data_IF_943580752205
#
_entry.id   IF_943580752205
#
_cell.length_a   1.000
_cell.length_b   1.000
_cell.length_c   1.000
_cell.angle_alpha   90.00
_cell.angle_beta   90.00
_cell.angle_gamma   90.00
#
_symmetry.space_group_name_H-M   'P 1'
#
loop_
_entity.id
_entity.type
_entity.pdbx_description
1 polymer ?
#
# COMPACT_ATOMS: atom_id res chain seq x y z
N UNK A 1 36.87 49.81 -17.60
CA UNK A 1 36.98 49.21 -18.84
C UNK A 1 36.73 47.57 -18.23
N UNK A 2 36.08 46.49 -17.96
CA UNK A 2 35.87 45.25 -18.64
C UNK A 2 36.07 44.64 -16.59
N UNK A 3 35.71 44.67 -15.37
CA UNK A 3 35.75 43.30 -14.65
C UNK A 3 34.45 43.51 -13.88
N UNK A 4 33.33 42.94 -14.31
CA UNK A 4 31.92 42.51 -13.86
C UNK A 4 31.47 41.93 -14.53
N UNK A 5 31.56 40.76 -15.78
CA UNK A 5 30.74 40.23 -16.61
C UNK A 5 31.10 38.42 -16.22
N UNK A 6 31.97 38.27 -15.73
CA UNK A 6 32.06 36.34 -15.31
C UNK A 6 31.15 35.89 -13.96
N UNK A 7 31.41 36.87 -12.76
CA UNK A 7 30.48 36.26 -11.58
C UNK A 7 28.87 36.05 -11.83
N UNK A 8 28.47 36.90 -12.92
CA UNK A 8 26.49 36.61 -12.57
C UNK A 8 26.52 35.87 -14.01
N UNK A 9 27.30 34.98 -14.76
CA UNK A 9 26.73 33.90 -15.60
C UNK A 9 27.12 32.68 -14.98
N UNK A 10 28.42 32.78 -14.10
CA UNK A 10 28.21 31.32 -13.26
C UNK A 10 27.01 31.21 -12.30
N UNK A 11 26.01 32.31 -11.74
CA UNK A 11 25.20 32.15 -10.76
C UNK A 11 23.78 31.67 -11.34
N UNK A 12 23.93 32.08 -12.86
CA UNK A 12 22.86 31.98 -14.07
C UNK A 12 23.03 30.41 -14.29
N UNK A 13 23.94 30.08 -14.26
CA UNK A 13 24.08 28.18 -14.63
C UNK A 13 23.74 27.77 -13.53
N UNK A 14 24.30 27.87 -12.58
CA UNK A 14 23.35 27.12 -11.20
C UNK A 14 22.15 27.13 -11.32
N UNK A 15 21.73 28.38 -11.13
CA UNK A 15 19.81 28.68 -11.19
C UNK A 15 19.43 28.01 -12.35
N UNK A 16 19.52 27.69 -13.72
CA UNK A 16 19.38 27.10 -14.62
C UNK A 16 19.30 25.53 -14.51
N UNK A 17 20.41 25.18 -13.83
CA UNK A 17 20.25 23.64 -13.44
C UNK A 17 19.37 23.28 -12.45
N UNK A 18 19.49 24.12 -10.92
CA UNK A 18 18.04 24.33 -10.15
C UNK A 18 16.99 24.08 -10.59
N UNK A 19 16.58 24.43 -11.68
CA UNK A 19 15.05 24.61 -12.91
C UNK A 19 15.02 23.45 -13.83
N UNK A 20 15.51 22.12 -13.26
CA UNK A 20 15.12 21.06 -13.92
C UNK A 20 15.23 20.23 -12.90
N UNK A 21 13.90 19.91 -12.33
CA UNK A 21 13.84 19.17 -11.13
C UNK A 21 12.18 19.53 -10.36
N UNK A 22 11.28 19.26 -11.78
CA UNK A 22 9.63 18.83 -11.23
C UNK A 22 10.12 17.79 -10.15
N UNK A 23 10.22 17.98 -8.92
CA UNK A 23 10.05 16.42 -8.59
C UNK A 23 9.39 15.34 -9.10
N UNK A 24 10.18 14.37 -9.52
CA UNK A 24 9.27 13.51 -10.28
C UNK A 24 8.65 12.51 -9.69
N UNK A 25 7.28 12.66 -9.14
CA UNK A 25 6.23 11.90 -8.13
C UNK A 25 6.58 10.65 -8.60
N UNK A 26 7.77 9.80 -7.68
CA UNK A 26 8.13 8.36 -8.05
C UNK A 26 7.03 7.49 -7.14
N UNK A 27 6.37 6.68 -7.66
CA UNK A 27 5.75 6.02 -6.45
C UNK A 27 6.47 4.38 -6.62
N UNK A 28 7.08 4.48 -5.80
CA UNK A 28 7.38 2.37 -5.22
C UNK A 28 6.70 2.03 -4.31
N UNK A 29 6.70 0.83 -3.60
CA UNK A 29 6.62 0.01 -2.74
C UNK A 29 7.74 0.24 -1.63
N UNK A 30 8.38 0.29 -1.67
CA UNK A 30 9.89 0.85 -1.02
C UNK A 30 9.48 2.27 -0.53
N UNK A 31 9.34 3.05 -1.30
CA UNK A 31 9.54 4.58 -0.92
C UNK A 31 7.83 5.20 0.07
N UNK A 32 6.91 4.18 -0.27
CA UNK A 32 6.01 4.05 0.65
C UNK A 32 5.78 3.53 2.01
N UNK A 33 6.71 2.24 2.15
CA UNK A 33 7.09 2.01 3.48
C UNK A 33 8.62 2.95 4.08
N UNK A 34 9.28 3.68 3.15
CA UNK A 34 10.32 4.69 3.57
C UNK A 34 9.61 5.77 4.42
N UNK A 35 8.13 6.17 3.61
CA UNK A 35 7.52 7.52 4.09
C UNK A 35 6.41 7.21 5.14
N UNK A 36 6.77 5.73 5.88
CA UNK A 36 5.66 5.82 7.45
C UNK A 36 4.49 4.69 6.41
N UNK A 37 4.20 4.28 5.79
CA UNK A 37 3.74 2.83 5.45
C UNK A 37 2.25 3.04 4.59
N UNK A 38 1.92 4.10 5.08
CA UNK A 38 0.85 4.46 4.83
C UNK A 38 0.03 5.19 3.12
N UNK A 39 -0.32 4.94 2.05
CA UNK A 39 -0.61 5.02 0.96
C UNK A 39 -1.47 6.34 1.06
N UNK A 40 -2.43 6.60 1.90
CA UNK A 40 -3.76 7.38 2.11
C UNK A 40 -3.06 8.92 2.45
N UNK A 41 -1.58 9.02 3.01
CA UNK A 41 -0.46 10.18 3.09
C UNK A 41 -0.10 10.94 2.30
N UNK A 42 0.45 9.66 1.07
CA UNK A 42 0.75 10.46 -0.12
C UNK A 42 0.15 10.69 -1.29
N UNK A 43 0.18 11.75 -1.98
CA UNK A 43 -0.64 12.36 -3.37
C UNK A 43 -0.46 10.52 -4.30
N UNK A 44 1.23 10.67 -4.86
CA UNK A 44 1.46 9.63 -5.72
C UNK A 44 1.59 8.19 -5.07
N UNK A 45 0.79 7.56 -5.25
CA UNK A 45 1.08 6.25 -4.67
C UNK A 45 0.91 5.05 -5.68
N UNK A 46 2.02 4.26 -5.83
CA UNK A 46 1.99 3.05 -6.40
C UNK A 46 0.89 1.73 -6.79
N UNK A 47 0.00 1.92 -5.37
CA UNK A 47 -0.92 1.36 -4.92
C UNK A 47 -2.19 1.30 -5.65
N UNK A 48 -2.55 1.34 -6.95
CA UNK A 48 -3.14 1.80 -8.12
C UNK A 48 -4.37 1.06 -7.71
N UNK A 49 -4.32 -0.04 -7.40
CA UNK A 49 -5.76 -1.27 -6.68
C UNK A 49 -6.33 -0.28 -5.81
N UNK A 50 -5.71 0.64 -4.76
CA UNK A 50 -6.45 1.46 -3.97
C UNK A 50 -7.45 2.29 -4.64
N UNK A 51 -6.80 2.96 -5.37
CA UNK A 51 -7.45 4.52 -6.19
C UNK A 51 -7.28 3.89 -8.06
N UNK A 52 -8.14 3.22 -8.63
CA UNK A 52 -7.91 2.45 -9.96
C UNK A 52 -7.90 3.88 -10.70
N UNK A 53 -8.30 4.86 -10.47
CA UNK A 53 -8.42 5.78 -11.35
C UNK A 53 -7.21 6.54 -11.71
N UNK A 54 -6.54 6.69 -10.32
CA UNK A 54 -4.78 7.30 -10.64
C UNK A 54 -4.21 6.71 -11.48
N UNK A 55 -4.26 5.42 -12.01
CA UNK A 55 -3.25 4.77 -12.95
C UNK A 55 -2.98 5.79 -14.23
N UNK A 56 -3.94 7.02 -14.91
CA UNK A 56 -3.74 7.95 -15.58
C UNK A 56 -2.21 8.58 -15.46
N UNK A 57 -2.87 9.17 -13.93
CA UNK A 57 -1.23 10.08 -13.81
C UNK A 57 -0.49 9.54 -13.51
N UNK A 58 -0.15 8.10 -12.97
CA UNK A 58 1.08 7.83 -12.67
C UNK A 58 1.34 6.55 -13.47
N UNK A 59 1.32 6.50 -14.65
CA UNK A 59 1.65 5.22 -15.78
C UNK A 59 3.27 4.76 -15.26
N UNK A 60 3.81 3.51 -14.86
CA UNK A 60 4.81 2.82 -14.36
C UNK A 60 4.93 1.66 -14.91
N UNK A 61 6.48 0.95 -15.09
CA UNK A 61 6.54 -0.33 -14.54
C UNK A 61 6.84 0.01 -13.12
N UNK A 62 6.78 -1.13 -12.13
CA UNK A 62 7.55 -1.49 -11.33
C UNK A 62 7.59 -3.05 -10.73
N UNK A 63 9.01 -3.49 -10.34
CA UNK A 63 9.30 -4.67 -10.11
C UNK A 63 10.09 -4.62 -8.97
N UNK A 64 9.12 -5.35 -7.64
CA UNK A 64 10.14 -5.43 -6.31
C UNK A 64 10.76 -7.10 -6.33
N UNK A 65 11.95 -6.83 -5.88
CA UNK A 65 12.90 -7.60 -6.01
C UNK A 65 13.07 -8.57 -5.18
N UNK A 66 12.28 -8.43 -3.86
CA UNK A 66 12.44 -9.48 -2.71
C UNK A 66 11.03 -10.24 -2.40
N UNK A 67 10.37 -9.65 -2.54
CA UNK A 67 8.52 -9.85 -2.69
C UNK A 67 7.68 -10.55 -4.03
N UNK A 68 9.09 -10.48 -4.96
CA UNK A 68 8.21 -11.80 -6.09
C UNK A 68 7.27 -11.00 -7.11
N UNK A 69 6.99 -9.76 -7.16
CA UNK A 69 5.69 -8.91 -7.90
C UNK A 69 6.52 -7.93 -8.44
N UNK A 70 5.58 -8.18 -10.06
CA UNK A 70 6.01 -6.87 -10.87
C UNK A 70 4.27 -6.62 -11.31
N UNK A 71 4.82 -5.24 -12.53
CA UNK A 71 3.76 -5.23 -13.31
C UNK A 71 4.44 -3.66 -13.85
N UNK A 72 3.10 -3.39 -15.00
CA UNK A 72 3.12 -2.32 -15.38
C UNK A 72 1.98 -1.65 -15.68
N UNK A 73 1.14 -0.44 -15.55
CA UNK A 73 0.65 0.64 -15.73
C UNK A 73 0.84 1.13 -17.15
N UNK A 74 0.46 0.96 -17.78
CA UNK A 74 0.74 1.23 -19.47
C UNK A 74 -0.16 2.65 -19.82
N UNK A 75 0.21 3.50 -20.74
CA UNK A 75 -0.60 4.40 -20.86
C UNK A 75 -0.84 4.38 -22.24
N UNK A 76 -2.11 3.51 -23.01
CA UNK A 76 -2.37 2.75 -23.88
C UNK A 76 -2.77 3.82 -25.33
N UNK A 77 -3.29 5.10 -24.81
CA UNK A 77 -3.87 5.89 -25.83
C UNK A 77 -3.61 7.19 -24.75
N UNK A 78 -4.05 8.70 -25.23
CA UNK A 78 -4.62 9.67 -24.50
C UNK A 78 -5.70 9.73 -23.62
N UNK A 79 -5.72 9.82 -22.58
CA UNK A 79 -6.28 9.49 -21.92
C UNK A 79 -7.14 7.91 -21.56
N UNK A 80 -6.52 7.13 -21.79
CA UNK A 80 -6.99 5.92 -21.13
C UNK A 80 -5.17 5.07 -20.83
N UNK A 81 -5.27 4.30 -19.61
CA UNK A 81 -4.45 3.64 -18.82
C UNK A 81 -4.80 2.29 -18.91
N UNK A 82 -3.91 1.25 -18.96
CA UNK A 82 -3.91 -0.51 -18.42
C UNK A 82 -3.08 -0.75 -18.08
N UNK A 83 -3.45 -1.51 -16.62
CA UNK A 83 -2.65 -1.89 -15.64
C UNK A 83 -2.31 -3.34 -15.33
N UNK A 84 -1.26 -4.03 -15.83
CA UNK A 84 -1.39 -5.63 -15.32
C UNK A 84 0.04 -5.68 -14.24
N UNK A 85 -0.35 -6.19 -12.93
CA UNK A 85 0.50 -6.75 -11.80
C UNK A 85 0.12 -8.11 -11.80
N UNK A 86 1.43 -8.90 -10.90
CA UNK A 86 1.05 -10.10 -10.73
C UNK A 86 1.91 -10.21 -9.30
N UNK A 87 1.38 -10.99 -8.68
CA UNK A 87 1.99 -11.55 -6.93
C UNK A 87 1.81 -10.57 -6.21
N UNK A 88 1.32 -9.28 -6.39
CA UNK A 88 0.93 -7.98 -5.86
C UNK A 88 0.48 -8.44 -4.19
N UNK A 89 1.74 -8.01 -3.41
CA UNK A 89 1.08 -8.84 -1.57
C UNK A 89 -0.06 -7.60 -1.66
N UNK A 90 -1.06 -8.15 -0.41
CA UNK A 90 -2.25 -7.59 0.26
C UNK A 90 -2.31 -7.89 1.30
N UNK A 91 -2.75 -6.87 2.40
CA UNK A 91 -3.17 -7.16 4.33
C UNK A 91 -4.50 -7.95 4.06
N UNK A 92 -5.32 -8.39 3.17
CA UNK A 92 -6.39 -8.73 3.07
C UNK A 92 -5.96 -10.72 2.79
N UNK A 93 -4.71 -10.87 2.09
CA UNK A 93 -4.28 -12.00 1.94
C UNK A 93 -3.52 -12.54 3.31
N UNK A 94 -3.33 -11.42 3.63
CA UNK A 94 -2.62 -11.79 5.06
C UNK A 94 -3.84 -12.17 6.22
N UNK A 95 -4.61 -11.91 6.10
CA UNK A 95 -6.20 -12.14 6.87
C UNK A 95 -6.69 -13.09 6.60
N UNK A 96 -6.48 -13.94 5.23
CA UNK A 96 -7.23 -15.15 4.99
C UNK A 96 -5.97 -15.99 4.98
N UNK A 97 -4.49 -15.77 5.02
CA UNK A 97 -3.84 -16.90 5.32
C UNK A 97 -3.68 -17.28 6.61
N UNK A 98 -3.84 -16.22 7.69
CA UNK A 98 -4.05 -16.18 9.22
C UNK A 98 -5.76 -17.45 9.53
N UNK A 99 -6.47 -17.10 8.92
CA UNK A 99 -7.66 -17.74 8.66
C UNK A 99 -7.57 -19.40 8.40
N UNK A 100 -6.88 -19.56 7.49
CA UNK A 100 -6.36 -20.66 6.68
C UNK A 100 -5.53 -21.15 7.49
N UNK A 101 -4.83 -21.19 8.70
CA UNK A 101 -3.83 -21.83 9.15
C UNK A 101 -4.25 -22.02 10.52
N UNK A 102 -5.75 -21.76 10.71
CA UNK A 102 -6.40 -21.79 11.82
C UNK A 102 -7.36 -22.86 11.80
N UNK A 103 -8.24 -23.13 10.52
CA UNK A 103 -9.36 -23.65 10.07
C UNK A 103 -9.93 -24.63 9.29
N UNK A 104 -10.33 -25.54 9.03
CA UNK A 104 -10.11 -27.06 8.52
C UNK A 104 -9.40 -28.27 8.78
N UNK A 105 -8.96 -28.76 7.18
CA UNK A 105 -7.98 -29.75 7.75
C UNK A 105 -6.96 -29.65 7.90
N UNK A 106 -5.99 -30.50 8.00
CA UNK A 106 -4.46 -30.76 7.83
C UNK A 106 -3.78 -29.82 6.67
N UNK A 107 -4.44 -30.52 5.16
CA UNK A 107 -4.11 -30.03 3.86
C UNK A 107 -4.81 -28.44 4.14
N UNK A 108 -5.97 -28.09 4.24
CA UNK A 108 -6.35 -26.85 4.49
C UNK A 108 -5.78 -25.96 4.63
N UNK A 109 -5.28 -25.99 6.02
CA UNK A 109 -4.15 -25.28 6.82
C UNK A 109 -2.90 -25.38 6.16
N UNK A 110 -2.81 -26.38 4.85
CA UNK A 110 -1.39 -25.70 4.55
C UNK A 110 -1.49 -25.16 3.28
N UNK A 111 -2.83 -24.72 3.06
CA UNK A 111 -2.93 -23.44 1.83
C UNK A 111 -1.83 -22.57 1.89
N UNK A 112 -1.26 -21.32 0.95
CA UNK A 112 -0.53 -20.61 1.04
C UNK A 112 -1.25 -19.67 -0.32
N UNK A 113 -2.61 -18.97 -0.16
CA UNK A 113 -3.11 -18.14 -1.17
C UNK A 113 -2.12 -17.21 -1.40
N UNK A 114 -1.92 -17.25 -2.75
CA UNK A 114 -0.44 -16.22 -3.61
C UNK A 114 -1.46 -15.32 -4.08
N UNK A 115 -1.34 -13.93 -4.60
CA UNK A 115 -1.84 -12.94 -5.44
C UNK A 115 -1.39 -13.54 -6.74
N UNK A 116 -2.60 -13.72 -7.32
CA UNK A 116 -2.21 -14.15 -8.98
C UNK A 116 -1.96 -12.54 -10.11
N UNK A 117 -3.15 -12.09 -9.78
CA UNK A 117 -3.14 -11.43 -11.36
C UNK A 117 -4.13 -9.41 -10.52
N UNK A 118 -3.48 -8.47 -10.40
CA UNK A 118 -4.15 -7.01 -11.18
C UNK A 118 -4.05 -6.76 -12.13
N UNK A 119 -5.61 -6.48 -12.67
CA UNK A 119 -5.96 -5.94 -13.61
C UNK A 119 -6.36 -4.51 -13.20
N UNK A 120 -6.12 -3.29 -14.19
CA UNK A 120 -6.30 -1.97 -13.53
C UNK A 120 -6.76 -1.97 -15.00
N UNK A 121 -7.77 -0.75 -15.07
CA UNK A 121 -7.83 0.13 -16.27
C UNK A 121 -8.34 1.33 -15.46
N UNK A 122 -7.94 2.59 -16.30
CA UNK A 122 -8.56 4.46 -15.95
C UNK A 122 -8.78 4.46 -17.35
N UNK A 123 -9.64 5.72 -17.42
CA UNK A 123 -10.33 6.41 -18.41
C UNK A 123 -10.57 8.10 -18.22
N UNK A 124 -9.87 9.11 -18.87
CA UNK A 124 -10.21 10.51 -18.66
C UNK A 124 -11.22 10.39 -19.43
N UNK A 125 -12.55 11.00 -19.11
CA UNK A 125 -13.79 11.72 -19.81
C UNK A 125 -13.35 12.93 -20.05
N UNK A 126 -12.91 13.72 -19.00
CA UNK A 126 -13.23 14.95 -19.41
C UNK A 126 -11.49 15.87 -18.30
N UNK A 127 -10.67 16.92 -18.06
CA UNK A 127 -9.64 17.19 -17.84
C UNK A 127 -10.11 17.56 -16.08
N UNK A 128 -11.24 17.26 -15.63
CA UNK A 128 -11.05 16.78 -14.01
C UNK A 128 -12.15 15.36 -13.75
N UNK A 129 -12.08 14.33 -14.61
CA UNK A 129 -13.12 13.73 -14.29
C UNK A 129 -12.30 12.28 -14.94
N UNK A 130 -11.72 11.62 -14.17
CA UNK A 130 -10.90 10.21 -14.64
C UNK A 130 -11.84 8.80 -13.63
N UNK A 131 -12.31 7.89 -14.58
CA UNK A 131 -12.87 6.56 -13.89
C UNK A 131 -11.61 5.53 -13.79
N UNK A 132 -12.04 4.66 -12.76
CA UNK A 132 -10.62 3.88 -13.19
C UNK A 132 -11.72 2.06 -12.05
N UNK A 133 -10.83 1.03 -13.02
CA UNK A 133 -11.26 -0.48 -12.59
C UNK A 133 -10.22 -0.81 -11.91
N UNK A 134 -10.74 -1.73 -11.09
CA UNK A 134 -9.60 -2.27 -10.38
C UNK A 134 -10.09 -4.07 -10.73
N UNK A 135 -9.38 -5.26 -11.17
CA UNK A 135 -9.69 -6.55 -10.50
C UNK A 135 -8.31 -7.66 -9.99
N UNK A 136 -9.15 -8.09 -9.19
CA UNK A 136 -7.89 -9.01 -8.43
C UNK A 136 -8.39 -10.15 -8.54
N UNK A 137 -7.50 -11.09 -8.53
CA UNK A 137 -7.52 -12.07 -8.15
C UNK A 137 -6.52 -13.33 -7.59
N UNK A 138 -6.88 -14.07 -6.45
CA UNK A 138 -6.08 -14.61 -5.15
C UNK A 138 -5.97 -15.96 -5.32
N UNK A 139 -5.47 -17.22 -5.61
CA UNK A 139 -5.62 -18.64 -5.95
C UNK A 139 -4.60 -19.29 -5.18
N UNK A 140 -5.07 -20.81 -4.47
CA UNK A 140 -4.37 -21.82 -4.41
C UNK A 140 -5.11 -22.99 -4.26
N UNK A 141 -4.52 -23.70 -4.38
CA UNK A 141 -4.93 -25.34 -4.01
C UNK A 141 -3.80 -26.57 -3.45
N UNK A 142 -4.36 -27.43 -2.89
CA UNK A 142 -3.34 -28.44 -2.54
C UNK A 142 -2.89 -29.63 -3.59
N UNK A 143 -1.87 -29.44 -3.56
CA UNK A 143 -0.87 -30.27 -4.45
C UNK A 143 -1.24 -31.94 -4.66
N UNK A 144 -1.87 -32.63 -3.61
CA UNK A 144 -2.89 -33.84 -3.75
C UNK A 144 -3.78 -33.76 -3.75
N UNK A 145 -4.23 -34.14 -4.75
CA UNK A 145 -5.91 -34.52 -5.26
C UNK A 145 -6.90 -33.30 -5.32
N UNK A 146 -6.27 -32.10 -4.97
CA UNK A 146 -6.96 -30.87 -5.41
C UNK A 146 -8.68 -30.79 -4.13
N UNK A 147 -7.83 -31.71 -2.98
CA UNK A 147 -8.87 -31.91 -1.61
C UNK A 147 -9.46 -30.70 -0.89
N UNK A 148 -8.49 -29.39 -1.16
CA UNK A 148 -8.67 -28.22 -0.40
C UNK A 148 -8.17 -27.04 -1.83
N UNK A 149 -9.07 -25.71 -1.80
CA UNK A 149 -9.07 -25.02 -2.30
C UNK A 149 -9.15 -23.16 -1.72
N UNK A 150 -8.67 -22.49 -2.13
CA UNK A 150 -9.08 -21.20 -1.79
C UNK A 150 -8.50 -20.10 -2.71
N UNK A 151 -9.85 -19.45 -3.02
CA UNK A 151 -9.55 -18.19 -4.30
C UNK A 151 -10.51 -17.09 -3.75
N UNK A 152 -9.73 -16.20 -3.95
CA UNK A 152 -10.52 -14.64 -3.81
C UNK A 152 -10.59 -13.72 -5.38
N UNK A 153 -11.57 -13.31 -5.28
CA UNK A 153 -12.21 -12.63 -6.44
C UNK A 153 -12.14 -10.83 -5.97
N UNK A 154 -11.66 -10.22 -6.39
CA UNK A 154 -11.70 -8.79 -5.92
C UNK A 154 -12.21 -7.80 -6.76
N UNK A 155 -13.06 -6.87 -7.24
CA UNK A 155 -13.79 -5.95 -8.13
C UNK A 155 -13.61 -4.59 -7.48
N UNK A 156 -13.18 -3.54 -8.28
CA UNK A 156 -13.12 -1.88 -7.36
C UNK A 156 -12.89 -1.04 -8.53
N UNK A 157 -14.13 -0.19 -7.84
CA UNK A 157 -14.64 1.16 -9.08
C UNK A 157 -14.08 2.42 -8.61
N UNK A 158 -13.18 2.74 -9.22
CA UNK A 158 -12.36 4.19 -8.75
C UNK A 158 -12.86 5.59 -9.71
N UNK A 159 -13.14 6.70 -8.87
CA UNK A 159 -13.25 7.91 -9.40
C UNK A 159 -12.29 8.79 -8.63
N UNK A 160 -11.58 9.76 -9.36
CA UNK A 160 -11.06 10.96 -9.71
C UNK A 160 -11.41 11.95 -10.23
N UNK A 161 -12.01 12.98 -9.54
CA UNK A 161 -12.78 14.61 -9.37
C UNK A 161 -11.78 15.59 -8.82
N UNK A 162 -11.83 16.38 -10.51
CA UNK A 162 -11.00 17.49 -9.56
C UNK A 162 -9.80 17.87 -10.82
N UNK A 163 -9.05 18.84 -10.34
CA UNK A 163 -7.56 18.81 -11.15
C UNK A 163 -6.56 17.77 -10.60
N UNK A 164 -5.97 17.77 -12.54
CA UNK A 164 -4.70 16.97 -12.27
C UNK A 164 -3.41 17.14 -11.17
N UNK A 165 -2.71 16.03 -11.05
CA UNK A 165 -1.77 16.05 -9.97
C UNK A 165 -0.78 17.19 -10.54
N UNK A 166 -0.59 16.88 -11.94
CA UNK A 166 0.41 17.65 -13.60
C UNK A 166 0.27 19.10 -13.32
N UNK A 167 -0.83 19.75 -13.58
CA UNK A 167 -1.23 20.66 -14.23
C UNK A 167 -1.65 22.35 -13.55
N UNK A 168 -2.16 21.70 -11.94
CA UNK A 168 -2.82 22.19 -11.50
C UNK A 168 -3.10 22.58 -9.74
N UNK A 169 -3.56 23.17 -9.11
CA UNK A 169 -3.30 23.05 -7.71
C UNK A 169 -3.49 21.75 -6.96
N UNK A 170 -3.52 20.75 -7.44
CA UNK A 170 -4.44 19.51 -7.00
C UNK A 170 -5.33 19.07 -6.13
N UNK A 171 -6.53 19.91 -6.18
CA UNK A 171 -7.72 20.26 -5.92
C UNK A 171 -8.49 19.21 -6.24
N UNK A 172 -8.94 17.89 -5.22
CA UNK A 172 -10.24 16.85 -5.69
C UNK A 172 -10.49 16.20 -4.72
N UNK A 173 -10.60 15.23 -5.43
CA UNK A 173 -11.08 14.25 -4.63
C UNK A 173 -10.28 13.13 -5.36
N UNK A 174 -10.54 11.80 -4.49
CA UNK A 174 -9.98 10.38 -5.17
C UNK A 174 -11.02 9.23 -4.17
N UNK A 175 -12.19 8.56 -4.71
CA UNK A 175 -12.86 7.57 -4.16
C UNK A 175 -13.14 6.13 -4.77
N UNK A 176 -12.88 5.09 -4.14
CA UNK A 176 -12.92 4.43 -4.77
C UNK A 176 -14.13 2.96 -3.74
N UNK A 177 -14.81 2.19 -4.33
CA UNK A 177 -15.47 1.23 -4.04
C UNK A 177 -15.39 -0.37 -4.66
N UNK A 178 -14.80 -0.84 -3.53
CA UNK A 178 -14.55 -2.46 -3.49
C UNK A 178 -15.99 -3.62 -3.13
N UNK A 179 -15.91 -4.64 -4.34
CA UNK A 179 -16.41 -5.94 -3.86
C UNK A 179 -15.58 -6.93 -3.58
N UNK A 180 -15.63 -7.73 -3.14
CA UNK A 180 -15.34 -9.00 -2.85
C UNK A 180 -16.14 -10.50 -2.62
N UNK A 181 -15.49 -11.15 -3.42
CA UNK A 181 -16.28 -12.74 -3.34
C UNK A 181 -14.71 -13.97 -3.11
N UNK A 182 -15.23 -14.75 -1.83
CA UNK A 182 -14.08 -15.89 -1.40
C UNK A 182 -14.84 -16.71 -1.54
N UNK A 183 -14.24 -17.78 -1.89
CA UNK A 183 -14.43 -19.29 -2.23
C UNK A 183 -13.82 -19.84 -1.72
N UNK A 184 -13.87 -21.03 -0.01
CA UNK A 184 -13.27 -21.89 -0.44
C UNK A 184 -13.92 -23.23 0.25
N UNK A 185 -12.91 -24.13 0.19
CA UNK A 185 -13.00 -25.91 -0.04
C UNK A 185 -12.21 -26.69 0.15
N UNK A 186 -12.87 -28.00 1.54
CA UNK A 186 -12.48 -28.51 1.81
C UNK A 186 -12.98 -30.67 1.64
N UNK A 187 -12.55 -30.96 1.15
CA UNK A 187 -13.08 -32.29 1.06
C UNK A 187 -12.13 -33.32 1.70
N UNK A 188 -11.18 -33.03 2.13
CA UNK A 188 -10.31 -34.04 2.62
C UNK A 188 -10.75 -34.84 3.69
N UNK A 189 -11.44 -34.13 4.46
CA UNK A 189 -12.39 -34.80 5.81
C UNK A 189 -13.35 -35.93 5.78
N UNK A 190 -12.92 -36.91 5.75
CA UNK A 190 -13.89 -38.36 5.35
C UNK A 190 -15.15 -38.40 5.85
N UNK A 191 -15.32 -37.70 7.02
CA UNK A 191 -16.72 -37.27 7.42
C UNK A 191 -17.53 -35.95 7.79
N UNK A 192 -16.72 -35.04 6.91
CA UNK A 192 -17.35 -33.82 6.63
C UNK A 192 -18.24 -33.92 5.39
N UNK A 193 -19.31 -34.31 4.95
CA UNK A 193 -20.19 -33.67 4.37
C UNK A 193 -19.63 -32.42 3.03
N UNK A 194 -19.07 -32.25 2.54
CA UNK A 194 -18.50 -31.02 1.89
C UNK A 194 -19.30 -30.01 1.97
N UNK A 195 -18.49 -29.02 2.36
CA UNK A 195 -18.80 -27.82 3.03
C UNK A 195 -18.22 -26.77 2.05
N UNK A 196 -18.43 -26.56 0.73
CA UNK A 196 -18.43 -25.05 0.14
C UNK A 196 -18.37 -24.36 1.21
N UNK A 197 -18.08 -23.00 1.20
CA UNK A 197 -18.59 -21.91 1.94
C UNK A 197 -18.32 -20.92 1.63
N UNK A 198 -18.93 -20.12 1.01
CA UNK A 198 -18.67 -18.53 0.40
C UNK A 198 -18.02 -17.26 1.28
N UNK A 199 -17.28 -16.74 1.57
CA UNK A 199 -16.61 -15.01 2.12
C UNK A 199 -17.50 -13.92 1.07
N UNK A 200 -17.64 -12.70 1.68
CA UNK A 200 -17.76 -11.99 0.99
C UNK A 200 -17.69 -10.41 1.49
N UNK A 201 -17.35 -9.21 1.06
CA UNK A 201 -17.29 -8.35 1.00
C UNK A 201 -17.19 -7.00 0.54
N UNK A 202 -17.08 -5.90 1.27
CA UNK A 202 -17.16 -4.31 0.55
C UNK A 202 -16.04 -3.49 1.01
N UNK A 203 -15.98 -2.69 0.52
CA UNK A 203 -14.94 -1.79 0.53
C UNK A 203 -15.00 -0.49 0.20
N UNK A 204 -14.68 1.44 1.29
CA UNK A 204 -15.26 2.37 0.67
C UNK A 204 -13.79 2.81 1.02
N UNK A 205 -13.20 4.16 0.07
CA UNK A 205 -12.13 4.83 0.35
C UNK A 205 -12.48 6.00 -0.27
N UNK A 206 -11.98 7.13 0.69
CA UNK A 206 -12.66 8.41 0.12
C UNK A 206 -11.14 9.37 0.64
N UNK A 207 -10.25 9.85 -0.32
CA UNK A 207 -9.63 10.86 -0.11
C UNK A 207 -9.84 12.32 -1.24
N UNK A 208 -9.91 12.95 -0.17
CA UNK A 208 -9.68 14.76 -0.35
C UNK A 208 -7.74 15.08 -0.53
N UNK A 209 -7.90 16.07 -1.82
CA UNK A 209 -6.95 16.45 -1.97
C UNK A 209 -7.58 18.24 -2.07
N UNK A 210 -6.97 18.78 -0.68
CA UNK A 210 -7.32 20.49 -0.74
C UNK A 210 -6.36 21.05 -0.43
N UNK A 211 -6.01 22.09 -1.09
CA UNK A 211 -4.45 22.49 -1.51
C UNK A 211 -4.42 23.95 -0.11
N UNK A 212 -3.70 23.95 0.43
CA UNK A 212 -2.99 25.33 1.86
C UNK A 212 -2.42 25.78 1.65
N UNK A 213 -2.15 26.73 1.07
CA UNK A 213 -1.06 27.48 0.92
C UNK A 213 0.61 26.77 0.42
N UNK A 214 1.28 26.01 0.49
CA UNK A 214 2.28 25.51 0.31
C UNK A 214 2.45 24.33 0.28
N UNK A 215 1.26 23.90 0.67
CA UNK A 215 0.98 22.37 1.23
C UNK A 215 -0.55 21.69 0.57
N UNK A 216 -0.75 20.49 0.35
CA UNK A 216 -1.83 19.64 0.20
C UNK A 216 -2.32 18.80 0.90
N UNK A 217 -3.28 18.90 1.62
CA UNK A 217 -3.85 18.04 2.92
C UNK A 217 -4.72 17.08 2.80
N UNK A 218 -4.83 15.75 2.72
CA UNK A 218 -5.40 14.99 2.64
C UNK A 218 -6.39 14.27 3.70
N UNK A 219 -7.30 14.68 3.83
CA UNK A 219 -8.34 14.12 4.56
C UNK A 219 -8.61 13.08 3.92
N UNK A 220 -9.03 11.38 4.55
CA UNK A 220 -9.20 10.88 4.18
C UNK A 220 -10.03 9.83 5.37
N UNK A 221 -11.37 9.09 4.74
CA UNK A 221 -12.08 7.75 5.38
C UNK A 221 -12.01 6.29 4.85
N UNK A 222 -11.45 5.38 5.34
CA UNK A 222 -11.89 4.09 5.01
C UNK A 222 -12.63 2.94 5.47
N UNK A 223 -13.51 2.73 5.19
CA UNK A 223 -14.39 1.20 5.27
C UNK A 223 -14.11 -0.08 4.79
N UNK A 224 -13.88 -0.88 5.55
CA UNK A 224 -13.65 -2.20 4.73
C UNK A 224 -14.95 -3.42 6.10
N UNK A 225 -15.64 -4.11 5.19
CA UNK A 225 -16.15 -4.91 5.88
C UNK A 225 -16.31 -6.21 4.97
N UNK A 226 -15.74 -7.55 5.54
CA UNK A 226 -15.26 -9.27 4.78
C UNK A 226 -15.61 -10.32 5.92
N UNK A 227 -15.95 -10.92 5.40
CA UNK A 227 -16.39 -12.62 5.90
C UNK A 227 -15.41 -13.29 5.16
N UNK A 228 -14.74 -14.19 6.18
CA UNK A 228 -14.78 -15.90 5.63
C UNK A 228 -15.68 -16.85 6.54
N UNK A 229 -15.51 -17.73 5.36
CA UNK A 229 -16.09 -19.05 6.04
C UNK A 229 -15.95 -20.58 5.37
N UNK A 230 -15.55 -21.17 6.60
CA UNK A 230 -15.60 -22.33 6.06
C UNK A 230 -16.27 -23.36 7.29
N UNK A 231 -17.58 -23.64 6.74
CA UNK A 231 -18.59 -24.22 7.92
C UNK A 231 -17.54 -25.81 8.58
N UNK A 232 -17.59 -25.38 10.23
CA UNK A 232 -18.24 -24.77 10.73
C UNK A 232 -18.10 -23.32 11.19
N UNK A 233 -16.76 -23.11 10.83
CA UNK A 233 -16.02 -21.44 11.36
C UNK A 233 -16.23 -20.24 10.22
N UNK A 234 -16.47 -19.11 10.95
CA UNK A 234 -16.93 -17.82 10.73
C UNK A 234 -16.04 -16.96 10.87
N UNK A 235 -15.38 -16.42 10.49
CA UNK A 235 -14.82 -15.08 10.66
C UNK A 235 -14.94 -13.86 10.49
N UNK A 236 -16.02 -12.95 10.73
CA UNK A 236 -16.03 -11.61 10.48
C UNK A 236 -15.02 -10.61 10.84
N UNK A 237 -14.72 -9.45 9.84
CA UNK A 237 -13.79 -8.61 9.95
C UNK A 237 -14.61 -6.96 9.51
N UNK A 238 -14.19 -5.92 10.69
CA UNK A 238 -14.88 -4.94 10.17
C UNK A 238 -13.46 -3.63 10.26
N UNK A 239 -13.51 -2.79 9.78
CA UNK A 239 -12.27 -1.78 9.86
C UNK A 239 -12.64 -0.37 9.52
N UNK A 240 -12.57 0.88 10.15
CA UNK A 240 -12.90 1.68 9.76
C UNK A 240 -11.24 2.99 10.07
N UNK A 241 -10.95 3.13 9.44
CA UNK A 241 -9.48 4.26 9.73
C UNK A 241 -9.76 5.52 8.75
N UNK A 242 -9.88 6.64 9.80
CA UNK A 242 -10.05 8.18 9.18
C UNK A 242 -8.90 8.98 9.43
N UNK A 243 -8.49 10.06 9.05
CA UNK A 243 -7.75 10.88 9.40
C UNK A 243 -7.20 11.94 8.10
N UNK A 244 -6.00 12.18 8.60
CA UNK A 244 -5.29 13.55 8.09
C UNK A 244 -3.87 13.55 7.34
N UNK A 245 -3.77 13.82 6.14
CA UNK A 245 -2.31 14.10 5.88
C UNK A 245 -1.92 15.57 5.24
N UNK A 246 -0.69 15.92 4.86
CA UNK A 246 -0.24 16.62 4.48
C UNK A 246 1.11 16.35 3.82
N UNK A 247 1.31 16.92 2.72
CA UNK A 247 2.42 16.88 1.83
C UNK A 247 2.38 18.66 1.72
N UNK A 248 3.95 18.66 2.27
CA UNK A 248 4.39 20.02 1.72
C UNK A 248 5.76 19.66 1.16
N UNK A 249 5.97 21.19 0.34
CA UNK A 249 7.24 21.10 -0.54
C UNK A 249 7.95 21.83 0.40
N UNK A 250 8.51 23.01 1.35
CA UNK A 250 9.44 23.79 2.12
C UNK A 250 10.42 23.99 1.05
N UNK A 251 11.04 23.51 0.20
CA UNK A 251 11.97 23.35 -0.58
C UNK A 251 11.91 22.61 -1.72
N UNK A 252 12.53 23.20 -3.19
CA UNK A 252 12.61 22.49 -4.23
C UNK A 252 13.35 21.17 -4.19
N UNK A 253 12.60 20.07 -3.69
CA UNK A 253 13.09 18.60 -4.59
C UNK A 253 13.29 18.16 -3.12
N UNK A 254 12.36 18.81 -2.01
CA UNK A 254 12.56 18.52 -1.03
C UNK A 254 11.08 17.79 -0.13
N UNK A 255 10.28 16.68 -0.14
CA UNK A 255 8.74 16.80 0.30
C UNK A 255 8.98 16.22 1.68
N UNK A 256 8.01 16.94 2.33
CA UNK A 256 7.86 16.37 3.66
C UNK A 256 6.38 16.01 3.98
N UNK A 257 5.97 14.63 4.63
CA UNK A 257 4.94 14.19 4.59
C UNK A 257 4.56 14.18 6.50
N UNK A 258 3.20 14.62 6.74
CA UNK A 258 2.79 14.56 8.53
C UNK A 258 1.07 14.28 8.28
N UNK A 259 1.42 13.35 8.69
CA UNK A 259 -0.35 12.81 9.17
C UNK A 259 -0.58 12.04 10.74
N UNK A 260 -1.57 12.19 10.97
CA UNK A 260 -2.14 11.71 12.06
C UNK A 260 -3.59 11.42 11.59
N UNK A 261 -3.80 9.97 12.23
CA UNK A 261 -5.05 9.18 11.72
C UNK A 261 -5.56 7.93 13.41
N UNK A 262 -6.61 7.62 13.42
CA UNK A 262 -7.18 6.53 13.80
C UNK A 262 -7.46 5.70 13.26
N UNK A 263 -7.73 4.05 13.59
CA UNK A 263 -8.06 2.85 12.97
C UNK A 263 -8.91 1.96 13.90
N UNK A 264 -9.87 1.86 13.87
CA UNK A 264 -10.73 0.57 14.85
C UNK A 264 -10.95 -0.60 13.67
N UNK A 265 -10.81 -1.59 14.02
CA UNK A 265 -11.12 -2.87 14.13
C UNK A 265 -11.92 -4.15 14.88
N UNK A 266 -12.46 -4.71 13.68
CA UNK A 266 -13.50 -5.66 14.76
C UNK A 266 -13.13 -6.93 14.18
N UNK A 267 -12.61 -8.25 14.71
CA UNK A 267 -12.95 -9.42 14.45
C UNK A 267 -13.76 -10.22 15.72
N UNK A 268 -15.19 -10.73 14.77
CA UNK A 268 -15.87 -11.58 15.27
C UNK A 268 -15.60 -13.31 14.97
N UNK A 269 -15.46 -14.18 15.16
CA UNK A 269 -14.96 -15.77 15.29
C UNK A 269 -16.41 -16.45 16.18
N UNK A 270 -16.89 -17.27 15.09
CA UNK A 270 -17.88 -18.23 15.40
C UNK A 270 -17.86 -19.75 15.14
N UNK A 271 -17.66 -20.22 16.12
CA UNK A 271 -18.01 -22.02 15.80
C UNK A 271 -18.53 -22.65 16.25
N UNK A 272 -19.27 -23.68 15.32
CA UNK A 272 -19.97 -24.72 16.19
C UNK A 272 -19.60 -25.36 17.34
N UNK A 273 -20.37 -24.97 18.71
CA UNK A 273 -19.65 -25.73 19.50
C UNK A 273 -18.85 -25.51 20.47
N UNK A 274 -18.30 -24.06 19.93
CA UNK A 274 -17.21 -23.26 20.95
C UNK A 274 -17.35 -21.88 21.25
N UNK A 275 -17.21 -21.40 22.28
CA UNK A 275 -17.98 -20.14 22.45
C UNK A 275 -17.29 -19.27 21.33
N UNK A 276 -18.23 -17.95 20.93
CA UNK A 276 -17.73 -17.19 20.00
C UNK A 276 -16.61 -16.34 20.72
N UNK A 277 -15.88 -15.93 19.48
CA UNK A 277 -14.92 -14.69 20.30
C UNK A 277 -14.82 -13.14 19.33
N UNK A 278 -14.69 -12.21 20.23
CA UNK A 278 -14.83 -11.21 20.06
C UNK A 278 -13.19 -10.56 20.19
N UNK A 279 -12.40 -9.91 19.41
CA UNK A 279 -11.49 -9.10 19.28
C UNK A 279 -11.90 -7.49 18.76
N UNK A 280 -11.39 -6.39 19.26
CA UNK A 280 -10.97 -5.52 18.67
C UNK A 280 -10.21 -4.71 19.01
N UNK A 281 -9.65 -3.85 18.08
CA UNK A 281 -8.35 -2.77 18.20
C UNK A 281 -8.69 -1.14 17.73
N UNK A 282 -8.24 -0.79 18.81
CA UNK A 282 -8.20 0.94 18.60
C UNK A 282 -7.13 1.00 18.59
N UNK A 283 -6.26 1.86 17.57
CA UNK A 283 -4.75 2.64 17.19
C UNK A 283 -5.10 4.12 17.31
N UNK A 284 -5.12 4.19 18.30
CA UNK A 284 -5.54 5.98 18.33
C UNK A 284 -4.05 6.52 19.18
N UNK A 285 -3.58 7.54 18.82
CA UNK A 285 -3.34 8.23 17.58
C UNK A 285 -2.16 7.62 17.04
N UNK A 286 -2.43 7.39 15.90
CA UNK A 286 -1.43 6.98 14.86
C UNK A 286 -0.92 7.92 14.09
N UNK A 287 0.63 8.51 14.54
CA UNK A 287 0.88 9.96 14.42
C UNK A 287 2.30 9.44 12.75
N UNK A 288 2.30 9.97 11.93
CA UNK A 288 3.49 9.73 10.72
C UNK A 288 4.07 10.92 10.39
N UNK A 289 5.48 10.92 10.42
CA UNK A 289 6.51 12.21 10.07
C UNK A 289 7.53 11.62 9.19
N UNK A 290 7.36 11.95 7.71
CA UNK A 290 8.64 11.85 7.04
C UNK A 290 8.80 12.27 6.00
N UNK A 291 10.32 12.65 5.45
CA UNK A 291 10.77 13.08 4.77
C UNK A 291 11.41 12.69 3.58
N UNK A 292 10.96 12.93 2.22
CA UNK A 292 12.17 12.82 0.90
C UNK A 292 12.81 13.66 0.55
N UNK A 293 14.10 13.88 0.38
CA UNK A 293 15.45 15.30 -0.07
C UNK A 293 16.36 14.62 -1.30
N UNK A 294 15.81 14.81 -2.33
CA UNK A 294 16.70 14.64 -3.41
C UNK A 294 17.67 15.74 -3.77
N UNK A 295 19.39 14.56 -3.92
CA UNK A 295 20.71 15.63 -3.79
C UNK A 295 20.95 14.71 -5.01
N UNK A 296 20.91 15.76 -6.14
CA UNK A 296 21.75 15.07 -7.46
C UNK A 296 21.01 14.30 -7.90
N UNK A 297 21.24 13.04 -8.14
CA UNK A 297 20.46 11.54 -8.42
C UNK A 297 19.92 10.50 -7.22
N UNK A 298 20.43 10.98 -6.22
CA UNK A 298 20.09 10.40 -4.85
C UNK A 298 18.72 11.23 -4.58
N UNK A 299 17.91 9.71 -4.03
CA UNK A 299 17.12 10.13 -3.21
C UNK A 299 16.87 9.94 -1.54
N UNK A 300 16.98 10.85 -0.55
CA UNK A 300 16.74 10.42 0.66
C UNK A 300 16.07 10.38 1.67
N UNK A 301 15.39 9.07 1.87
CA UNK A 301 14.04 9.24 2.97
C UNK A 301 14.29 8.47 4.65
N UNK A 302 13.35 9.41 5.20
CA UNK A 302 13.55 9.20 6.39
C UNK A 302 11.63 9.26 6.90
N UNK A 303 11.19 8.60 7.48
CA UNK A 303 10.43 7.82 7.91
C UNK A 303 9.86 7.51 9.15
N UNK A 304 9.14 8.13 10.34
CA UNK A 304 8.54 7.70 11.72
C UNK A 304 7.10 7.47 11.82
N UNK A 305 6.98 6.93 12.24
CA UNK A 305 5.78 5.92 12.66
C UNK A 305 4.80 5.47 14.22
N UNK A 306 4.67 6.56 14.57
CA UNK A 306 4.33 5.79 15.99
C UNK A 306 2.77 5.48 16.28
N UNK A 307 2.43 4.42 16.80
CA UNK A 307 1.60 4.03 17.08
C UNK A 307 0.75 3.45 18.60
N UNK A 308 -0.42 4.09 18.91
CA UNK A 308 -1.15 3.62 20.01
C UNK A 308 -1.81 2.42 19.82
N UNK A 309 -1.75 1.16 20.54
CA UNK A 309 -2.83 0.14 20.27
C UNK A 309 -3.74 0.02 21.53
N UNK A 310 -5.21 0.09 21.50
CA UNK A 310 -5.51 -0.47 22.79
C UNK A 310 -6.37 -1.96 22.14
N UNK A 311 -6.14 -2.85 22.21
CA UNK A 311 -6.43 -4.21 22.06
C UNK A 311 -7.86 -4.58 23.08
N UNK A 312 -8.90 -5.51 22.94
CA UNK A 312 -9.74 -5.74 23.62
C UNK A 312 -10.30 -7.06 23.06
N UNK A 313 -9.79 -8.36 23.50
CA UNK A 313 -10.58 -9.41 23.74
C UNK A 313 -11.70 -10.11 24.38
N UNK A 314 -12.30 -10.75 23.80
CA UNK A 314 -13.93 -11.26 24.97
C UNK A 314 -14.37 -12.40 24.31
N UNK A 315 -13.79 -13.36 25.21
CA UNK A 315 -14.25 -14.92 24.57
C UNK A 315 -16.15 -14.57 25.83
N UNK A 316 -17.22 -15.33 24.65
CA UNK A 316 -18.41 -15.85 25.39
C UNK A 316 -18.55 -16.23 26.84
N UNK A 317 -18.73 -15.75 27.71
CA UNK A 317 -18.83 -16.10 28.94
C UNK A 317 -17.74 -15.72 29.90
N UNK A 318 -17.13 -15.33 29.54
CA UNK A 318 -15.43 -14.76 30.32
C UNK A 318 -15.57 -13.08 30.29
N UNK A 319 -14.58 -12.85 31.31
CA UNK A 319 -14.41 -11.09 31.54
C UNK A 319 -13.54 -10.46 30.01
N UNK A 320 -13.88 -9.93 29.62
CA UNK A 320 -13.08 -9.36 28.65
C UNK A 320 -11.20 -8.68 29.16
N UNK A 321 -10.39 -9.56 28.43
CA UNK A 321 -8.96 -9.21 28.54
C UNK A 321 -8.89 -7.69 27.86
N UNK A 322 -7.99 -6.93 28.07
CA UNK A 322 -7.82 -5.51 28.15
C UNK A 322 -5.91 -5.46 27.88
N UNK A 323 -5.38 -5.15 26.64
CA UNK A 323 -4.07 -4.73 26.33
C UNK A 323 -3.68 -3.72 25.44
N UNK A 324 -3.07 -2.84 26.32
CA UNK A 324 -1.94 -1.57 25.38
C UNK A 324 -0.72 -1.84 24.76
N UNK A 325 -0.50 -1.64 23.74
CA UNK A 325 0.68 -1.55 23.41
C UNK A 325 1.17 -0.13 22.37
N UNK A 326 2.05 0.28 22.65
CA UNK A 326 2.58 1.61 21.73
C UNK A 326 4.12 1.00 21.37
N UNK A 327 4.29 1.51 19.92
CA UNK A 327 5.25 1.23 18.95
C UNK A 327 5.55 2.56 18.28
N UNK A 328 6.97 2.28 17.95
CA UNK A 328 7.52 3.41 17.33
C UNK A 328 8.71 2.59 16.17
N UNK A 329 8.51 2.98 14.84
CA UNK A 329 9.03 2.49 14.07
C UNK A 329 9.65 3.71 12.65
N UNK A 330 10.66 3.44 12.68
CA UNK A 330 11.70 4.34 12.10
C UNK A 330 12.21 3.54 11.19
N UNK A 331 12.33 3.82 9.45
CA UNK A 331 12.51 3.69 8.47
C UNK A 331 13.55 4.35 7.57
N UNK A 332 14.24 3.89 6.91
CA UNK A 332 15.18 4.65 5.72
C UNK A 332 15.13 4.25 4.65
N UNK A 333 15.02 4.93 3.64
CA UNK A 333 15.22 4.55 2.29
C UNK A 333 16.08 5.57 1.20
N UNK A 334 17.01 4.72 0.52
CA UNK A 334 18.04 5.69 -0.35
C UNK A 334 17.32 5.17 -1.97
N UNK A 335 17.08 6.09 -2.83
CA UNK A 335 16.58 6.10 -4.17
C UNK A 335 17.92 6.85 -5.21
N UNK A 336 17.88 6.24 -6.18
CA UNK A 336 19.21 6.25 -7.76
C UNK A 336 18.20 6.78 -9.07
N UNK A 337 18.25 7.95 -9.16
CA UNK A 337 17.64 7.79 -10.01
C UNK A 337 18.36 7.77 -11.23
N UNK A 338 18.03 7.48 -12.61
CA UNK A 338 18.70 7.52 -13.84
C UNK A 338 17.64 7.86 -14.92
N UNK A 339 17.57 8.69 -15.32
CA UNK A 339 16.76 9.15 -16.29
C UNK A 339 15.55 9.47 -15.96
N UNK A 340 14.55 8.47 -16.82
CA UNK A 340 13.42 7.96 -16.14
C UNK A 340 13.17 5.92 -15.02
N UNK A 341 14.61 6.15 -14.73
CA UNK A 341 14.44 4.40 -14.23
C UNK A 341 14.97 5.30 -12.93
N UNK A 342 13.81 4.85 -11.68
CA UNK A 342 14.37 4.85 -10.35
C UNK A 342 14.64 3.75 -10.09
N UNK A 343 15.94 3.43 -8.82
CA UNK A 343 16.36 2.23 -8.03
C UNK A 343 15.90 2.50 -6.93
N UNK A 344 15.21 1.52 -6.40
CA UNK A 344 14.62 2.19 -4.89
C UNK A 344 15.30 0.89 -3.93
N UNK A 345 15.59 1.43 -2.59
CA UNK A 345 16.12 0.39 -1.42
C UNK A 345 15.71 1.01 -0.24
N UNK A 346 14.95 0.20 0.52
CA UNK A 346 15.01 0.54 1.86
C UNK A 346 15.58 -0.04 2.87
N UNK A 347 16.65 0.58 3.85
CA UNK A 347 18.07 0.16 4.76
C UNK A 347 16.93 -0.88 5.96
N UNK A 348 18.00 -1.77 5.67
CA UNK A 348 18.00 -2.38 7.39
C UNK A 348 17.72 -1.65 8.39
N UNK A 349 17.44 -1.88 9.40
CA UNK A 349 17.37 -1.59 10.34
C UNK A 349 18.61 -1.76 10.96
N UNK A 350 19.41 -2.64 11.21
CA UNK A 350 21.08 -2.61 11.62
C UNK A 350 22.09 -1.85 11.17
N UNK A 351 21.89 -1.73 9.71
CA UNK A 351 22.30 -0.71 8.92
C UNK A 351 23.26 0.72 9.74
N UNK A 352 22.35 1.33 10.44
CA UNK A 352 22.76 2.06 11.30
C UNK A 352 23.88 1.62 12.34
N UNK A 353 23.73 0.52 13.05
CA UNK A 353 24.23 0.11 14.31
C UNK A 353 25.30 -0.50 13.69
N UNK A 354 25.39 -1.42 12.49
CA UNK A 354 26.32 -2.09 12.44
C UNK A 354 27.50 -2.24 11.13
N UNK A 355 26.79 -1.20 10.18
CA UNK A 355 27.78 -0.63 9.10
C UNK A 355 27.28 -0.97 7.97
N UNK A 356 27.89 -0.60 6.49
CA UNK A 356 27.55 -1.20 5.43
C UNK A 356 28.60 -2.48 4.86
N UNK A 357 27.81 -3.84 5.38
CA UNK A 357 28.49 -5.17 4.95
C UNK A 357 28.28 -4.64 3.68
N UNK A 358 29.44 -4.16 2.80
CA UNK A 358 29.65 -4.37 1.04
C UNK A 358 30.18 -6.06 0.61
N UNK A 359 30.90 -6.39 1.48
CA UNK A 359 31.68 -7.69 1.22
C UNK A 359 31.67 -8.36 2.23
N UNK A 360 30.86 -9.49 2.64
CA UNK A 360 30.92 -10.30 3.79
C UNK A 360 29.30 -9.50 4.55
N UNK A 361 28.21 -10.59 4.32
CA UNK A 361 26.92 -10.30 4.74
C UNK A 361 26.79 -10.49 6.51
N UNK A 362 26.15 -9.50 6.78
CA UNK A 362 25.74 -9.36 8.47
C UNK A 362 25.92 -10.78 8.92
N UNK A 363 26.11 -10.54 10.39
CA UNK A 363 25.73 -11.50 11.32
C UNK A 363 24.50 -12.56 11.13
N UNK A 364 23.36 -11.63 10.63
CA UNK A 364 21.90 -12.28 10.47
C UNK A 364 21.81 -12.39 8.81
N UNK A 365 22.67 -12.38 7.92
CA UNK A 365 22.66 -12.73 6.64
C UNK A 365 21.99 -11.88 5.52
N UNK A 366 21.97 -10.71 6.42
CA UNK A 366 20.97 -9.40 5.51
C UNK A 366 22.52 -8.20 4.71
N UNK A 367 21.93 -7.96 3.83
CA UNK A 367 22.77 -7.36 2.61
C UNK A 367 22.31 -5.76 3.12
N UNK A 368 22.77 -4.81 2.41
CA UNK A 368 22.57 -3.20 2.81
C UNK A 368 21.14 -2.99 2.82
N UNK A 369 19.91 -3.53 1.94
CA UNK A 369 18.55 -2.90 1.62
C UNK A 369 17.86 -4.51 2.62
N UNK A 370 16.66 -4.29 2.70
CA UNK A 370 15.47 -5.16 3.26
C UNK A 370 15.03 -5.43 2.32
N UNK A 371 14.96 -4.28 1.72
CA UNK A 371 13.60 -4.50 -0.25
C UNK A 371 14.29 -3.79 -1.04
N UNK A 372 14.45 -4.07 -1.86
CA UNK A 372 14.73 -3.19 -3.70
C UNK A 372 13.51 -3.57 -4.48
N UNK A 373 13.28 -2.01 -4.90
CA UNK A 373 12.33 -1.70 -6.08
C UNK A 373 12.83 -1.35 -7.07
N UNK A 374 12.38 -1.30 -8.90
CA UNK A 374 13.15 -1.16 -9.93
C UNK A 374 11.86 -0.18 -10.38
N UNK A 375 11.56 0.50 -10.75
CA UNK A 375 10.76 1.53 -11.11
C UNK A 375 10.82 2.22 -12.50
N UNK A 376 10.33 2.01 -13.60
CA UNK A 376 10.29 3.02 -14.92
C UNK A 376 9.13 3.62 -14.85
N UNK A 377 9.24 5.28 -15.33
CA UNK A 377 8.23 5.96 -15.28
C UNK A 377 8.00 6.45 -17.15
N UNK A 378 7.08 6.06 -17.52
CA UNK A 378 6.80 6.59 -19.23
C UNK A 378 6.81 7.68 -18.72
N UNK A 379 7.82 8.45 -20.05
CA UNK A 379 7.87 9.95 -20.30
C UNK A 379 6.29 10.41 -20.56
N UNK A 380 5.60 11.47 -20.06
CA UNK A 380 4.67 11.92 -20.57
C UNK A 380 4.71 13.03 -21.83
#
# INVERSE_FOLDING_TARGET
MSRSTIVTRGLTLFCALCALGASQTWGSGVRLASLGGETRLLLDTTNLFTYPALAIEFPHVAVELFDDWAGVAYPLSPGHTVGVFFNRPTERLDRLSDYLSQTGSAQFRQLEPRPWIDLVYARSLTDGLIFGFGGRFDYDVADTDREASSSTASLRFGVRLGEGLAEGTGRGLDAAVGVHVQRLEDTSAASLTTRETDGEGFDLELRGRVPLGGSILLPFVSYEKSSFALAPVRRDFQSVLAGLGANIEPAPGVLAVAGVFASYTRLEEESAGLPGSEETALSAPVVVVASETQVGSMLFRLGMRHESTLTKRQLAGTTPVRKFDSSLQIELGLGLEFGPVLLDGLLEKDFLRDGPHVIGGSRHGGGIFSRISLVYRFPS
#
